data_IF_540530806796
#
_entry.id   IF_540530806796
#
_cell.length_a   1.000
_cell.length_b   1.000
_cell.length_c   1.000
_cell.angle_alpha   90.00
_cell.angle_beta   90.00
_cell.angle_gamma   90.00
#
_symmetry.space_group_name_H-M   'P 1'
#
loop_
_entity.id
_entity.type
_entity.pdbx_description
1 polymer ?
#
# COMPACT_ATOMS: atom_id res chain seq x y z
N UNK A 1 18.86 8.85 -19.92
CA UNK A 1 17.12 9.52 -19.37
C UNK A 1 16.50 7.93 -19.38
N UNK A 2 16.62 6.14 -19.05
CA UNK A 2 15.90 5.15 -18.97
C UNK A 2 14.52 5.50 -18.79
N UNK A 3 13.71 5.26 -19.59
CA UNK A 3 12.40 5.37 -18.99
C UNK A 3 11.49 4.68 -17.86
N UNK A 4 10.56 5.08 -17.56
CA UNK A 4 10.18 4.66 -15.80
C UNK A 4 9.74 3.06 -16.53
N UNK A 5 10.90 2.09 -15.92
CA UNK A 5 10.39 1.02 -15.76
C UNK A 5 9.56 0.34 -14.61
N UNK A 6 8.56 -0.23 -14.41
CA UNK A 6 7.40 -0.66 -14.00
C UNK A 6 6.11 0.38 -13.82
N UNK A 7 5.62 1.00 -15.22
CA UNK A 7 4.49 1.53 -14.90
C UNK A 7 3.19 0.98 -14.88
N UNK A 8 3.53 -0.81 -13.84
CA UNK A 8 2.64 -1.71 -13.67
C UNK A 8 2.41 -1.59 -12.01
N UNK A 9 3.52 -1.03 -11.37
CA UNK A 9 3.52 -1.21 -9.72
C UNK A 9 3.59 0.31 -9.42
N UNK A 10 3.01 0.30 -7.50
CA UNK A 10 3.02 1.49 -7.02
C UNK A 10 4.85 0.64 -6.20
N UNK A 11 5.38 1.81 -6.65
CA UNK A 11 6.94 1.77 -6.21
C UNK A 11 7.16 3.05 -5.20
N UNK A 12 7.33 2.45 -3.39
CA UNK A 12 7.58 3.39 -2.48
C UNK A 12 8.42 2.79 -1.46
N UNK A 13 8.41 4.16 -0.41
CA UNK A 13 8.95 4.00 0.22
C UNK A 13 8.61 3.63 1.91
N UNK A 14 7.11 3.57 2.13
CA UNK A 14 7.08 2.70 3.11
C UNK A 14 5.81 1.57 2.84
N UNK A 15 6.60 0.63 3.12
CA UNK A 15 6.13 -0.44 2.95
C UNK A 15 5.18 -0.99 4.29
N UNK A 16 3.98 -1.63 3.98
CA UNK A 16 3.71 -2.60 5.24
C UNK A 16 3.03 -4.07 4.35
N UNK A 17 3.23 -5.11 5.98
CA UNK A 17 2.73 -5.98 5.66
C UNK A 17 1.32 -6.29 6.10
N UNK A 18 0.07 -7.10 4.96
CA UNK A 18 -0.66 -7.35 6.06
C UNK A 18 -1.02 -8.76 5.71
N UNK A 19 -1.18 -9.29 7.01
CA UNK A 19 -1.49 -10.88 7.27
C UNK A 19 -2.37 -11.16 8.80
N UNK A 20 -2.78 -12.60 8.43
CA UNK A 20 -3.78 -12.49 9.72
C UNK A 20 -4.73 -13.30 9.58
N UNK A 21 -5.80 -13.38 10.38
CA UNK A 21 -6.93 -14.01 10.68
C UNK A 21 -7.84 -13.15 12.12
N UNK A 22 -8.57 -12.15 11.78
CA UNK A 22 -8.41 -11.29 10.95
C UNK A 22 -7.55 -10.63 10.33
N UNK A 23 -7.26 -10.15 8.89
CA UNK A 23 -6.65 -9.05 8.37
C UNK A 23 -6.09 -7.75 9.17
N UNK A 24 -4.50 -7.63 9.07
CA UNK A 24 -3.79 -6.51 10.17
C UNK A 24 -2.91 -6.17 9.06
N UNK A 25 -3.08 -4.36 9.19
CA UNK A 25 -2.31 -3.60 8.60
C UNK A 25 -0.69 -3.38 9.76
N UNK A 26 0.38 -3.91 9.26
CA UNK A 26 1.35 -3.92 10.11
C UNK A 26 2.55 -3.03 9.48
N UNK A 27 2.88 -2.10 10.21
CA UNK A 27 4.32 -1.32 9.91
C UNK A 27 5.31 -1.99 9.68
N UNK A 28 6.03 -1.07 8.80
CA UNK A 28 7.68 -0.83 8.74
C UNK A 28 8.25 -2.04 9.31
N UNK A 29 8.75 -1.87 10.57
CA UNK A 29 9.36 -2.62 11.89
C UNK A 29 8.73 -4.29 11.82
N UNK A 30 7.79 -4.37 11.61
CA UNK A 30 6.90 -5.13 11.83
C UNK A 30 7.31 -6.16 10.38
N UNK A 31 7.09 -5.46 9.31
CA UNK A 31 7.39 -5.84 7.85
C UNK A 31 8.69 -6.05 7.87
N UNK A 32 9.94 -5.11 8.07
CA UNK A 32 11.13 -5.72 7.86
C UNK A 32 11.65 -7.28 8.85
N UNK A 33 11.10 -6.96 10.29
CA UNK A 33 11.11 -8.46 10.94
C UNK A 33 10.72 -9.78 10.37
N UNK A 34 9.66 -9.44 9.82
CA UNK A 34 9.18 -10.79 8.67
C UNK A 34 9.75 -11.02 7.02
N UNK A 35 10.37 -10.00 7.21
CA UNK A 35 11.63 -9.97 5.67
C UNK A 35 10.19 -9.97 4.76
N UNK A 36 9.03 -9.46 4.88
CA UNK A 36 8.21 -9.63 3.68
C UNK A 36 7.05 -7.98 3.95
N UNK A 37 7.02 -7.48 2.79
CA UNK A 37 5.88 -7.04 2.87
C UNK A 37 4.91 -6.73 1.66
N UNK A 38 3.48 -6.79 1.35
CA UNK A 38 2.86 -6.58 0.19
C UNK A 38 1.85 -5.29 -0.01
N UNK A 39 1.88 -4.38 0.27
CA UNK A 39 1.30 -3.18 0.15
C UNK A 39 2.63 -1.88 0.20
N UNK A 40 2.23 -0.68 -0.53
CA UNK A 40 3.21 0.07 -0.44
C UNK A 40 2.38 1.55 -0.09
N UNK A 41 2.56 2.23 1.15
CA UNK A 41 1.80 3.53 1.04
C UNK A 41 2.03 4.47 0.40
N UNK A 42 0.67 4.90 -0.76
CA UNK A 42 1.14 5.44 -1.75
C UNK A 42 1.18 7.36 -1.59
N UNK A 43 0.99 7.44 -0.11
CA UNK A 43 1.46 9.17 0.08
C UNK A 43 3.05 9.24 -0.31
N UNK A 44 3.85 8.63 -0.49
CA UNK A 44 5.34 8.37 -0.60
C UNK A 44 5.86 7.49 -1.58
N UNK A 45 5.08 7.73 -2.74
CA UNK A 45 5.37 6.45 -4.42
C UNK A 45 5.31 7.47 -5.54
N UNK A 46 5.57 6.30 -6.17
CA UNK A 46 5.58 6.76 -7.56
C UNK A 46 4.41 6.08 -8.27
N UNK A 47 3.83 6.39 -9.11
CA UNK A 47 2.25 5.20 -9.33
C UNK A 47 2.11 5.91 -11.21
N UNK A 48 1.73 5.68 -12.13
CA UNK A 48 1.90 5.58 -13.41
C UNK A 48 0.22 6.17 -13.36
N UNK A 49 0.28 7.21 -13.64
CA UNK A 49 -1.09 8.12 -12.97
C UNK A 49 -2.16 7.97 -13.62
N UNK A 50 -2.09 8.01 -15.38
CA UNK A 50 -2.82 7.18 -16.35
C UNK A 50 -3.68 5.90 -15.97
N UNK A 51 -2.66 5.12 -15.20
CA UNK A 51 -3.30 3.72 -14.93
C UNK A 51 -3.66 3.61 -13.51
N UNK A 52 -3.28 4.74 -12.54
CA UNK A 52 -3.88 4.58 -11.36
C UNK A 52 -5.15 4.97 -11.42
N UNK A 53 -5.66 6.25 -12.00
CA UNK A 53 -7.03 7.19 -11.86
C UNK A 53 -7.52 5.62 -13.30
N UNK A 54 -7.52 5.22 -14.23
CA UNK A 54 -8.06 4.23 -14.91
C UNK A 54 -8.53 3.15 -14.02
N UNK A 55 -7.77 2.54 -12.61
CA UNK A 55 -8.25 1.56 -12.26
C UNK A 55 -9.22 1.94 -10.88
N UNK A 56 -8.64 3.25 -10.33
CA UNK A 56 -9.70 3.73 -8.75
C UNK A 56 -11.23 4.61 -9.56
N UNK A 57 -10.95 4.93 -10.50
CA UNK A 57 -12.03 5.52 -10.95
C UNK A 57 -13.08 4.57 -12.05
N UNK A 58 -12.15 3.15 -11.66
CA UNK A 58 -13.33 2.11 -12.60
C UNK A 58 -14.62 1.42 -12.06
N UNK A 59 -15.20 0.38 -12.56
CA UNK A 59 -16.68 0.08 -12.01
C UNK A 59 -16.34 -0.86 -10.52
N UNK A 60 -15.13 -1.65 -10.97
CA UNK A 60 -14.78 -2.62 -10.09
C UNK A 60 -14.00 -1.95 -8.97
N UNK A 61 -13.92 -0.52 -8.69
CA UNK A 61 -13.00 0.00 -7.51
C UNK A 61 -14.54 0.84 -6.75
N UNK A 62 -15.62 1.19 -7.32
CA UNK A 62 -16.83 2.23 -7.16
C UNK A 62 -17.29 1.67 -5.56
N UNK A 63 -17.44 0.51 -5.73
CA UNK A 63 -17.83 0.36 -3.84
C UNK A 63 -16.91 0.68 -3.02
N UNK A 64 -15.68 0.16 -3.77
CA UNK A 64 -14.67 0.70 -2.48
C UNK A 64 -14.47 2.22 -2.28
N UNK A 65 -14.56 3.32 -3.59
CA UNK A 65 -14.40 4.69 -3.44
C UNK A 65 -15.49 5.01 -1.95
N UNK A 66 -16.77 4.34 -2.25
CA UNK A 66 -17.77 5.10 -1.57
C UNK A 66 -17.34 4.44 -0.22
N UNK A 67 -16.79 3.81 0.13
CA UNK A 67 -16.18 3.17 1.71
C UNK A 67 -15.13 4.17 2.18
N UNK A 68 -14.08 4.68 0.79
CA UNK A 68 -13.43 5.80 1.08
C UNK A 68 -14.08 7.42 1.51
N UNK A 69 -14.71 7.65 0.73
CA UNK A 69 -15.32 8.85 0.97
C UNK A 69 -16.39 9.07 2.38
N UNK A 70 -16.87 8.12 2.56
CA UNK A 70 -17.46 7.81 3.84
C UNK A 70 -16.46 7.87 5.09
N UNK A 71 -15.19 7.09 4.80
CA UNK A 71 -14.47 7.01 5.95
C UNK A 71 -13.37 8.50 6.14
N UNK A 72 -13.26 8.97 5.05
CA UNK A 72 -12.18 10.36 4.60
C UNK A 72 -10.95 9.34 5.00
N UNK A 73 -10.61 7.92 4.17
CA UNK A 73 -9.59 7.35 4.66
C UNK A 73 -9.05 6.11 3.88
N UNK A 74 -8.21 5.70 3.87
CA UNK A 74 -7.76 4.16 3.39
C UNK A 74 -7.57 4.27 1.65
N UNK A 75 -8.07 5.09 0.86
CA UNK A 75 -7.46 5.15 -0.55
C UNK A 75 -6.06 4.54 -0.85
N UNK A 76 -5.27 4.78 -0.10
CA UNK A 76 -4.42 3.92 -0.43
C UNK A 76 -4.20 2.39 -0.06
N UNK A 77 -5.04 2.02 0.72
CA UNK A 77 -5.53 0.26 1.10
C UNK A 77 -6.44 -0.10 -0.43
N UNK A 78 -6.87 0.69 -0.95
CA UNK A 78 -7.83 0.30 -1.85
C UNK A 78 -6.75 0.44 -3.26
N UNK A 79 -6.29 0.90 -3.54
CA UNK A 79 -5.31 1.38 -4.24
C UNK A 79 -4.43 0.20 -4.51
N UNK A 80 -4.21 -0.48 -3.42
CA UNK A 80 -2.82 -1.83 -3.53
C UNK A 80 -4.02 -2.79 -3.65
N UNK A 81 -5.04 -2.76 -3.43
CA UNK A 81 -6.12 -3.88 -3.91
C UNK A 81 -6.41 -3.95 -5.13
N UNK A 82 -6.52 -2.65 -5.65
CA UNK A 82 -6.90 -2.82 -7.20
C UNK A 82 -5.42 -3.14 -8.07
N UNK A 83 -4.47 -3.12 -7.91
CA UNK A 83 -2.88 -3.51 -8.29
C UNK A 83 -2.99 -4.55 -7.59
N UNK A 84 -3.07 -5.31 -6.70
CA UNK A 84 -2.68 -6.49 -6.55
C UNK A 84 -3.85 -7.42 -6.99
N UNK A 85 -5.02 -7.18 -7.35
CA UNK A 85 -6.34 -8.36 -7.82
C UNK A 85 -5.85 -8.09 -9.23
N UNK A 86 -5.75 -7.09 -10.01
CA UNK A 86 -5.64 -6.58 -11.52
C UNK A 86 -4.45 -7.76 -12.17
N UNK A 87 -3.76 -8.64 -11.40
CA UNK A 87 -3.02 -9.31 -12.48
C UNK A 87 -2.48 -10.51 -11.41
N UNK A 88 -2.80 -11.61 -12.27
CA UNK A 88 -2.66 -13.19 -11.72
C UNK A 88 -1.31 -13.75 -11.10
N UNK A 89 -0.08 -13.09 -11.76
CA UNK A 89 0.99 -13.50 -11.51
C UNK A 89 2.60 -12.38 -11.77
N UNK A 90 2.28 -11.22 -11.61
CA UNK A 90 3.55 -10.27 -11.63
C UNK A 90 3.29 -9.65 -10.48
N UNK A 91 4.49 -9.18 -9.76
CA UNK A 91 4.58 -8.06 -8.60
C UNK A 91 4.19 -6.86 -9.24
N UNK A 92 3.22 -6.48 -7.81
CA UNK A 92 2.29 -5.29 -8.20
C UNK A 92 2.87 -4.09 -7.54
N UNK A 93 3.62 -4.14 -6.64
CA UNK A 93 4.27 -2.85 -5.28
C UNK A 93 5.76 -3.34 -5.15
N UNK A 94 6.77 -2.40 -5.19
CA UNK A 94 8.34 -2.20 -4.94
C UNK A 94 8.36 -1.66 -3.76
N UNK A 95 9.33 -1.95 -3.46
CA UNK A 95 9.81 -1.34 -1.84
C UNK A 95 11.23 -0.29 -2.12
N UNK A 96 11.29 0.74 -2.35
CA UNK A 96 12.52 1.39 -2.21
C UNK A 96 12.98 1.73 -1.37
N UNK A 97 13.96 1.62 -0.38
CA UNK A 97 14.61 2.30 0.46
C UNK A 97 15.18 4.13 0.33
N UNK A 98 14.65 5.00 1.35
CA UNK A 98 14.66 5.60 1.34
C UNK A 98 16.42 6.65 1.65
N UNK A 99 17.17 7.04 0.87
CA UNK A 99 18.72 7.53 1.37
C UNK A 99 18.98 8.25 2.40
N UNK A 100 17.18 9.31 2.38
CA UNK A 100 16.99 10.01 3.46
C UNK A 100 15.66 10.41 3.85
N UNK A 101 14.70 10.37 4.82
CA UNK A 101 13.34 10.88 5.09
C UNK A 101 12.87 11.86 6.12
N UNK A 102 12.31 12.68 6.19
CA UNK A 102 12.13 13.72 7.05
C UNK A 102 10.36 12.90 7.03
N UNK A 103 9.63 13.07 7.94
CA UNK A 103 8.38 13.12 8.68
C UNK A 103 7.90 14.27 9.20
N UNK A 104 7.81 15.14 8.31
CA UNK A 104 7.44 16.75 8.89
C UNK A 104 6.06 16.31 9.89
N UNK A 105 5.14 15.28 9.95
CA UNK A 105 4.05 15.49 10.93
C UNK A 105 4.18 14.86 12.39
N UNK A 106 5.31 14.38 12.72
CA UNK A 106 5.92 14.18 13.68
C UNK A 106 6.36 15.25 14.48
N UNK A 107 6.28 16.59 13.89
CA UNK A 107 6.34 17.87 14.13
C UNK A 107 5.45 18.64 15.02
N UNK A 108 4.72 18.18 13.85
CA UNK A 108 3.39 19.48 14.16
C UNK A 108 2.06 18.33 14.70
N UNK A 109 1.73 18.34 15.31
CA UNK A 109 0.49 17.48 15.71
C UNK A 109 -0.53 16.90 15.32
N UNK A 110 -0.97 17.65 13.62
CA UNK A 110 -2.09 17.76 12.97
C UNK A 110 -2.24 16.02 12.04
N UNK A 111 -1.26 15.31 12.78
CA UNK A 111 -1.48 14.30 11.81
C UNK A 111 -2.50 13.09 11.96
N UNK A 112 -3.38 12.59 10.82
CA UNK A 112 -4.56 11.90 10.61
C UNK A 112 -3.93 10.53 11.37
N UNK A 113 -2.60 10.08 12.16
CA UNK A 113 -2.22 9.07 12.86
C UNK A 113 -1.92 9.42 14.25
N UNK A 114 -2.21 11.03 14.78
CA UNK A 114 -1.96 11.24 15.93
C UNK A 114 -2.83 10.35 17.07
N UNK A 115 -3.72 9.47 16.80
CA UNK A 115 -4.57 8.68 17.63
C UNK A 115 -4.21 7.14 16.86
N UNK A 116 -3.08 6.76 16.88
CA UNK A 116 -2.38 5.54 16.18
C UNK A 116 -2.92 3.86 16.38
N UNK A 117 -3.49 4.16 18.01
CA UNK A 117 -4.70 3.01 18.22
C UNK A 117 -6.21 2.42 17.23
N UNK A 118 -6.55 4.03 17.33
CA UNK A 118 -7.59 4.62 16.35
C UNK A 118 -8.05 4.24 14.46
N UNK A 119 -6.09 4.82 14.39
CA UNK A 119 -5.88 4.61 12.77
C UNK A 119 -5.63 3.58 12.74
N UNK A 120 -4.99 2.46 13.01
CA UNK A 120 -4.64 1.29 13.22
C UNK A 120 -6.26 0.32 12.81
N UNK A 121 -7.30 0.41 13.55
CA UNK A 121 -8.28 -0.28 14.05
C UNK A 121 -9.52 0.06 12.48
N UNK A 122 -9.11 1.14 11.93
CA UNK A 122 -9.88 1.87 10.96
C UNK A 122 -9.24 1.25 10.04
N UNK A 123 -7.90 1.43 9.44
CA UNK A 123 -7.28 0.62 8.73
C UNK A 123 -7.54 -1.08 8.55
N UNK A 124 -7.87 -1.61 9.52
CA UNK A 124 -7.59 -2.94 9.61
C UNK A 124 -9.57 -3.29 9.08
N UNK A 125 -10.02 -2.29 9.27
CA UNK A 125 -11.67 -2.58 8.89
C UNK A 125 -11.59 -2.16 7.39
N UNK A 126 -10.64 -1.41 6.71
CA UNK A 126 -10.96 -0.90 5.40
C UNK A 126 -10.23 -2.54 4.74
N UNK A 127 -8.98 -2.94 5.22
CA UNK A 127 -8.24 -4.55 4.93
C UNK A 127 -9.34 -4.99 4.66
N UNK A 128 -10.48 -5.64 6.00
CA UNK A 128 -11.29 -6.95 5.73
C UNK A 128 -12.76 -6.61 4.54
N UNK A 129 -13.14 -5.27 4.57
CA UNK A 129 -14.22 -4.98 3.61
C UNK A 129 -13.54 -4.89 2.06
N UNK A 130 -12.50 -4.28 1.97
CA UNK A 130 -11.77 -4.98 0.27
C UNK A 130 -11.07 -6.29 0.09
N UNK A 131 -10.54 -6.44 1.00
CA UNK A 131 -10.74 -8.21 0.52
C UNK A 131 -11.77 -9.21 0.27
N UNK A 132 -13.23 -8.82 0.80
CA UNK A 132 -14.36 -8.98 0.62
C UNK A 132 -14.66 -8.49 -1.01
N UNK A 133 -14.57 -7.34 -1.48
CA UNK A 133 -14.61 -6.53 -2.69
C UNK A 133 -13.80 -7.07 -3.69
N UNK A 134 -12.42 -6.88 -3.62
CA UNK A 134 -11.63 -6.93 -4.76
C UNK A 134 -11.07 -8.76 -4.56
N UNK A 135 -10.75 -9.47 -3.18
CA UNK A 135 -10.58 -10.11 -3.26
C UNK A 135 -9.06 -10.23 -2.36
N UNK A 136 -8.40 -11.70 -1.38
CA UNK A 136 -7.15 -11.32 -0.81
C UNK A 136 -5.71 -11.07 -1.25
N UNK A 137 -5.03 -9.95 -0.37
CA UNK A 137 -3.67 -9.84 -1.11
C UNK A 137 -2.21 -10.23 -0.36
N UNK A 138 -3.16 -11.50 1.06
CA UNK A 138 -2.19 -11.77 1.70
C UNK A 138 -1.00 -12.18 1.01
N UNK A 139 -1.40 -13.04 0.06
CA UNK A 139 -0.19 -14.16 -0.13
C UNK A 139 -0.28 -13.39 -1.16
N UNK A 140 0.25 -11.91 -1.33
CA UNK A 140 1.08 -11.64 -2.51
C UNK A 140 2.01 -10.88 -2.00
N UNK A 141 2.90 -11.78 -1.20
CA UNK A 141 4.22 -11.17 -0.60
C UNK A 141 5.67 -10.90 -1.02
N UNK A 142 6.44 -9.91 -1.27
CA UNK A 142 7.50 -9.41 -1.37
C UNK A 142 8.83 -9.52 -0.45
N UNK A 143 9.54 -10.26 -1.11
CA UNK A 143 10.90 -10.48 0.18
C UNK A 143 11.79 -8.43 0.05
N UNK A 144 12.48 -7.97 1.23
CA UNK A 144 13.07 -7.13 0.51
C UNK A 144 14.47 -7.73 0.25
N UNK A 145 15.46 -6.59 -0.14
CA UNK A 145 16.70 -7.42 -0.68
C UNK A 145 16.35 -7.98 -1.98
N UNK A 146 15.37 -7.60 -2.88
CA UNK A 146 14.94 -8.61 -4.10
C UNK A 146 15.31 -8.21 -5.24
N UNK A 147 15.40 -6.90 -5.06
CA UNK A 147 15.73 -5.98 -6.52
C UNK A 147 17.39 -6.04 -6.73
N UNK A 148 17.72 -6.67 -7.84
CA UNK A 148 19.47 -6.96 -8.27
C UNK A 148 20.12 -5.53 -8.43
N UNK A 149 19.86 -4.54 -8.17
CA UNK A 149 20.22 -3.48 -8.44
C UNK A 149 20.40 -2.61 -6.73
N UNK A 150 19.60 -3.20 -5.88
CA UNK A 150 20.24 -2.64 -4.36
C UNK A 150 19.16 -1.85 -3.79
N UNK A 151 18.33 -1.15 -4.32
CA UNK A 151 17.24 -0.03 -3.75
C UNK A 151 16.43 -0.34 -2.63
N UNK A 152 16.59 -1.34 -2.65
CA UNK A 152 15.80 -2.15 -1.26
C UNK A 152 16.18 -1.93 0.51
N UNK A 153 17.66 -1.98 -0.17
CA UNK A 153 19.06 -2.50 0.88
C UNK A 153 19.11 -1.09 1.98
#
# INVERSE_FOLDING_TARGET
>A
MSGVQHLDRIVGFYPRLIIGSPLMCRGEKYARRHKAYNMILTGASFIDSKRAFKRYWGEEAKQGREIVDKLFKCEDVLLNYLYGNATSSSRTVDHVKPAWAIDASKFFGGAISCNMKVHYRLRSNCLMIFSKICGSIEDRKWEFDSIKYGWDV
#
